data_IF_629391995759
#
_entry.id   IF_629391995759
#
_cell.length_a   1.000
_cell.length_b   1.000
_cell.length_c   1.000
_cell.angle_alpha   90.00
_cell.angle_beta   90.00
_cell.angle_gamma   90.00
#
_symmetry.space_group_name_H-M   'P 1'
#
loop_
_entity.id
_entity.type
_entity.pdbx_description
1 polymer ?
#
# COMPACT_ATOMS: atom_id res chain seq x y z
N UNK A 1 3.92 -8.38 67.51
CA UNK A 1 2.75 -8.37 66.63
C UNK A 1 2.65 -6.71 65.22
N UNK A 2 2.62 -6.10 65.79
CA UNK A 2 2.99 -4.22 65.29
C UNK A 2 3.83 -4.54 64.05
N UNK A 3 5.06 -5.38 63.92
CA UNK A 3 5.90 -5.59 62.91
C UNK A 3 5.76 -6.34 62.09
N UNK A 4 4.70 -7.43 62.14
CA UNK A 4 4.47 -8.42 60.72
C UNK A 4 3.45 -7.62 59.82
N UNK A 5 2.85 -6.58 60.78
CA UNK A 5 1.95 -5.95 59.50
C UNK A 5 1.95 -4.74 58.57
N UNK A 6 3.17 -4.03 58.99
CA UNK A 6 3.38 -3.20 57.99
C UNK A 6 4.12 -4.10 57.03
N UNK A 7 4.87 -5.20 57.00
CA UNK A 7 5.20 -6.07 55.69
C UNK A 7 4.54 -6.39 54.85
N UNK A 8 3.38 -7.06 55.47
CA UNK A 8 1.99 -7.52 54.27
C UNK A 8 1.48 -6.25 54.10
N UNK A 9 1.54 -5.08 54.56
CA UNK A 9 0.63 -3.49 53.94
C UNK A 9 2.29 -3.22 52.95
N UNK A 10 2.68 -3.76 53.23
CA UNK A 10 4.31 -3.25 52.01
C UNK A 10 4.01 -3.97 51.27
N UNK A 11 4.17 -5.31 51.22
CA UNK A 11 3.91 -6.17 50.16
C UNK A 11 2.72 -6.24 49.55
N UNK A 12 1.94 -6.07 50.03
CA UNK A 12 0.05 -5.63 48.98
C UNK A 12 0.62 -4.51 48.36
N UNK A 13 0.87 -3.38 48.09
CA UNK A 13 1.40 -1.70 47.83
C UNK A 13 2.30 -2.59 46.34
N UNK A 14 3.26 -3.18 46.79
CA UNK A 14 4.30 -4.03 45.89
C UNK A 14 3.83 -5.00 44.80
N UNK A 15 2.64 -5.50 45.70
CA UNK A 15 1.53 -6.24 44.09
C UNK A 15 0.75 -5.77 43.18
N UNK A 16 0.04 -4.95 44.05
CA UNK A 16 -0.89 -3.66 42.90
C UNK A 16 -0.15 -3.02 42.22
N UNK A 17 1.38 -2.62 42.54
CA UNK A 17 1.67 -1.58 42.04
C UNK A 17 2.58 -2.09 40.36
N UNK A 18 2.90 -3.50 40.86
CA UNK A 18 3.44 -4.79 39.47
C UNK A 18 2.10 -5.45 38.88
N UNK A 19 0.87 -5.28 39.39
CA UNK A 19 -0.07 -5.98 38.61
C UNK A 19 -0.52 -4.49 37.65
N UNK A 20 -0.66 -3.21 38.09
CA UNK A 20 -0.68 -1.78 37.72
C UNK A 20 0.00 -1.51 36.23
N UNK A 21 1.49 -1.95 36.35
CA UNK A 21 2.57 -2.32 35.33
C UNK A 21 2.71 -3.01 34.70
N UNK A 22 1.45 -4.35 34.43
CA UNK A 22 1.65 -5.62 33.34
C UNK A 22 0.75 -4.90 32.76
N UNK A 23 -0.37 -4.23 33.12
CA UNK A 23 -1.56 -3.78 32.07
C UNK A 23 -1.41 -2.97 31.46
N UNK A 24 0.12 -1.90 31.70
CA UNK A 24 0.28 -0.96 30.59
C UNK A 24 1.38 -1.57 29.57
N UNK A 25 1.73 -2.79 29.29
CA UNK A 25 2.68 -3.38 28.54
C UNK A 25 1.93 -3.71 27.50
N UNK A 26 0.64 -4.11 27.65
CA UNK A 26 0.10 -4.50 26.18
C UNK A 26 -0.36 -3.82 25.44
N UNK A 27 -0.37 -2.11 25.31
CA UNK A 27 -0.22 -1.38 24.47
C UNK A 27 0.28 -1.30 23.23
N UNK A 28 2.04 -1.47 23.88
CA UNK A 28 2.89 -0.94 22.71
C UNK A 28 3.41 -2.37 21.74
N UNK A 29 2.68 -3.06 21.27
CA UNK A 29 3.03 -3.95 19.91
C UNK A 29 1.57 -4.27 18.75
N UNK A 30 1.05 -2.53 18.71
CA UNK A 30 0.27 -2.62 17.67
C UNK A 30 1.07 -2.02 16.57
N UNK A 31 1.74 -3.08 15.29
CA UNK A 31 1.73 -2.70 14.31
C UNK A 31 1.02 -3.78 13.23
N UNK A 32 -0.16 -2.47 12.32
CA UNK A 32 -1.06 -3.32 11.67
C UNK A 32 -0.13 -2.75 10.59
N UNK A 33 0.21 -3.66 9.20
CA UNK A 33 -0.12 -3.29 7.41
C UNK A 33 -1.14 -3.62 7.33
N UNK A 34 -1.74 -2.82 6.54
CA UNK A 34 -3.03 -3.30 5.70
C UNK A 34 -3.07 -2.47 4.27
N UNK A 35 -2.77 -3.66 3.30
CA UNK A 35 -2.63 -3.38 1.95
C UNK A 35 -4.27 -3.23 1.38
N UNK A 36 -4.72 -2.01 1.08
CA UNK A 36 -5.65 -1.32 0.15
C UNK A 36 -5.84 -1.27 -1.38
N UNK A 37 -6.79 -2.01 -2.15
CA UNK A 37 -6.58 -2.08 -3.63
C UNK A 37 -6.30 -2.94 -4.34
N UNK A 38 -5.72 -3.05 -5.32
CA UNK A 38 -5.14 -4.04 -6.23
C UNK A 38 -3.78 -4.66 -5.29
N UNK A 39 -3.67 -5.99 -5.17
CA UNK A 39 -2.61 -6.51 -4.56
C UNK A 39 -1.88 -6.83 -6.01
N UNK A 40 -0.75 -6.49 -6.95
CA UNK A 40 0.13 -6.79 -7.57
C UNK A 40 0.71 -8.11 -6.96
N UNK A 41 0.23 -9.13 -7.73
CA UNK A 41 1.48 -10.23 -8.14
C UNK A 41 2.24 -10.53 -8.98
N UNK A 42 3.53 -10.76 -8.79
CA UNK A 42 4.30 -10.44 -9.31
C UNK A 42 4.26 -11.99 -10.29
N UNK A 43 3.60 -13.04 -9.44
CA UNK A 43 3.18 -14.40 -11.01
C UNK A 43 2.09 -14.00 -11.78
N UNK A 44 1.40 -13.21 -11.52
CA UNK A 44 0.11 -13.02 -11.95
C UNK A 44 0.67 -12.05 -13.84
N UNK A 45 0.99 -10.78 -13.19
CA UNK A 45 1.49 -10.04 -13.91
C UNK A 45 2.98 -10.96 -14.70
N UNK A 46 3.12 -11.48 -14.55
CA UNK A 46 4.37 -12.65 -15.47
C UNK A 46 3.25 -13.34 -16.46
N UNK A 47 2.08 -13.53 -16.23
CA UNK A 47 1.02 -14.07 -17.35
C UNK A 47 0.85 -13.02 -18.39
N UNK A 48 0.68 -11.46 -18.05
CA UNK A 48 0.43 -10.86 -18.79
C UNK A 48 1.34 -10.28 -19.88
N UNK A 49 1.12 -10.34 -20.68
CA UNK A 49 2.72 -9.83 -21.90
C UNK A 49 2.50 -9.36 -22.92
N UNK A 50 3.24 -8.29 -23.26
CA UNK A 50 2.73 -7.73 -24.95
C UNK A 50 2.21 -8.65 -25.71
N UNK A 51 0.91 -8.44 -26.49
CA UNK A 51 0.43 -9.08 -27.39
C UNK A 51 -0.95 -9.62 -27.20
N UNK A 52 -0.78 -10.09 -25.92
CA UNK A 52 -2.23 -10.76 -25.30
C UNK A 52 -3.33 -9.52 -25.41
N UNK A 53 -4.75 -10.74 -25.70
CA UNK A 53 -5.57 -9.53 -25.33
C UNK A 53 -6.36 -8.97 -24.51
N UNK A 54 -7.11 -8.30 -24.15
CA UNK A 54 -7.79 -7.36 -23.24
C UNK A 54 -8.57 -8.18 -22.27
N UNK A 55 -8.78 -8.85 -22.68
CA UNK A 55 -9.64 -10.45 -21.84
C UNK A 55 -9.23 -11.38 -21.30
N UNK A 56 -8.07 -11.53 -21.72
CA UNK A 56 -6.93 -12.07 -20.71
C UNK A 56 -6.41 -11.81 -19.61
N UNK A 57 -6.24 -10.42 -20.21
CA UNK A 57 -5.87 -9.67 -18.73
C UNK A 57 -7.07 -9.42 -17.81
N UNK A 58 -8.21 -8.94 -18.03
CA UNK A 58 -9.08 -9.51 -16.92
C UNK A 58 -9.28 -10.57 -16.69
N UNK A 59 -9.05 -11.76 -17.12
CA UNK A 59 -9.04 -12.96 -16.23
C UNK A 59 -7.68 -13.20 -15.74
N UNK A 60 -6.73 -12.58 -16.28
CA UNK A 60 -5.61 -12.90 -14.88
C UNK A 60 -5.60 -11.59 -13.74
N UNK A 61 -5.51 -10.47 -14.09
CA UNK A 61 -5.66 -9.40 -12.99
C UNK A 61 -7.27 -8.68 -12.96
N UNK A 62 -8.25 -8.89 -13.52
CA UNK A 62 -9.70 -8.45 -12.86
C UNK A 62 -9.85 -7.47 -13.09
N UNK A 63 -10.72 -7.16 -12.55
CA UNK A 63 -11.09 -5.29 -13.33
C UNK A 63 -10.25 -4.29 -12.66
N UNK A 64 -9.64 -3.68 -13.23
CA UNK A 64 -9.23 -2.63 -13.23
C UNK A 64 -9.76 -1.18 -12.25
N UNK A 65 -9.12 -0.92 -11.50
CA UNK A 65 -9.37 -0.10 -10.58
C UNK A 65 -9.78 1.76 -11.22
N UNK A 66 -9.42 1.76 -12.63
CA UNK A 66 -9.83 3.09 -13.23
C UNK A 66 -9.09 2.60 -14.51
N UNK A 67 -9.80 3.44 -15.58
CA UNK A 67 -9.55 3.28 -17.05
C UNK A 67 -9.04 4.88 -17.51
N UNK A 68 -8.29 5.19 -18.62
CA UNK A 68 -8.50 6.60 -19.57
C UNK A 68 -7.91 6.42 -20.75
N UNK A 69 -8.67 6.90 -21.54
CA UNK A 69 -8.45 7.37 -23.65
C UNK A 69 -7.18 8.29 -23.15
N UNK A 70 -6.70 9.10 -22.31
CA UNK A 70 -5.74 10.22 -22.41
C UNK A 70 -4.22 9.49 -22.45
N UNK A 71 -4.23 9.69 -23.80
CA UNK A 71 -2.51 9.07 -24.32
C UNK A 71 -3.07 7.49 -25.06
N UNK A 72 -3.84 6.78 -25.35
CA UNK A 72 -4.50 5.65 -25.63
C UNK A 72 -5.00 5.41 -24.80
N UNK A 73 -5.69 4.06 -24.98
CA UNK A 73 -6.53 2.49 -23.95
C UNK A 73 -5.64 2.31 -23.04
N UNK A 74 -6.24 2.72 -21.73
CA UNK A 74 -5.23 2.25 -20.50
C UNK A 74 -5.64 1.92 -19.28
N UNK A 75 -5.58 0.89 -18.66
CA UNK A 75 -6.15 0.42 -17.56
C UNK A 75 -5.40 0.04 -16.53
N UNK A 76 -5.40 0.91 -15.17
CA UNK A 76 -4.92 1.26 -13.93
C UNK A 76 -5.32 0.42 -12.60
N UNK A 77 -4.40 -0.67 -12.14
CA UNK A 77 -4.79 -1.00 -11.06
C UNK A 77 -3.41 -0.32 -9.72
N UNK A 78 -4.18 0.08 -9.06
CA UNK A 78 -3.90 0.80 -7.49
C UNK A 78 -3.85 0.12 -6.62
N UNK A 79 -2.31 0.56 -5.96
CA UNK A 79 -2.20 -0.76 -5.01
C UNK A 79 -1.62 0.36 -3.58
N UNK A 80 -1.96 0.55 -2.42
CA UNK A 80 -1.49 1.33 -1.65
C UNK A 80 -0.69 0.33 -0.16
N UNK A 81 -0.10 0.33 0.34
CA UNK A 81 0.27 0.17 1.75
C UNK A 81 0.22 1.13 2.69
N UNK A 82 -0.37 0.43 3.49
CA UNK A 82 -0.57 1.94 5.13
C UNK A 82 -0.56 0.97 6.15
N UNK A 83 0.35 1.71 6.90
CA UNK A 83 1.23 1.35 7.79
C UNK A 83 1.06 1.89 9.01
N UNK A 84 0.43 1.36 10.33
CA UNK A 84 -0.53 2.15 11.70
C UNK A 84 0.52 1.58 13.11
N UNK A 85 1.75 2.39 12.93
CA UNK A 85 2.28 1.84 14.41
C UNK A 85 2.15 1.85 15.65
N UNK A 86 0.88 2.53 15.95
CA UNK A 86 0.12 2.97 17.27
C UNK A 86 -1.37 3.12 16.84
N UNK A 87 -2.32 2.07 17.45
CA UNK A 87 -3.61 2.60 17.60
C UNK A 87 -4.04 4.11 17.60
N UNK A 88 -3.45 5.05 17.99
CA UNK A 88 -3.81 6.05 18.04
C UNK A 88 -3.01 6.78 17.13
N UNK A 89 -2.09 6.61 16.51
CA UNK A 89 -1.83 7.23 15.28
C UNK A 89 -2.67 7.23 14.24
N UNK A 90 -2.37 8.65 13.23
CA UNK A 90 -3.09 8.12 11.45
C UNK A 90 -2.24 7.28 10.47
N UNK A 91 -3.09 6.42 10.21
CA UNK A 91 -2.11 5.49 9.48
C UNK A 91 -1.56 6.36 8.00
N UNK A 92 -0.18 5.78 7.90
CA UNK A 92 0.59 6.37 6.46
C UNK A 92 0.85 5.45 5.66
N UNK A 93 0.40 6.30 4.49
CA UNK A 93 0.62 5.49 3.46
C UNK A 93 2.45 5.50 3.06
N UNK A 94 2.95 4.17 3.34
CA UNK A 94 4.08 3.86 3.21
C UNK A 94 4.81 3.18 1.98
N UNK A 95 3.69 2.99 1.12
CA UNK A 95 4.47 2.37 -0.39
C UNK A 95 2.46 2.66 -1.32
N UNK A 96 3.14 2.86 -2.38
CA UNK A 96 2.05 3.27 -3.17
C UNK A 96 2.16 3.06 -4.71
N UNK A 97 1.47 1.91 -5.65
CA UNK A 97 1.78 1.67 -6.61
C UNK A 97 0.42 2.07 -7.81
N UNK A 98 1.07 1.78 -8.93
CA UNK A 98 -0.37 2.05 -10.02
C UNK A 98 0.83 1.51 -11.36
N UNK A 99 -0.07 0.01 -11.56
CA UNK A 99 0.03 -1.01 -12.36
C UNK A 99 -0.64 -0.03 -13.80
N UNK A 100 -0.58 0.02 -14.59
CA UNK A 100 -0.97 0.28 -16.12
C UNK A 100 -0.73 -0.43 -16.84
N UNK A 101 -1.92 -0.56 -17.76
CA UNK A 101 -1.78 -1.79 -19.11
C UNK A 101 -2.05 -0.99 -19.86
N UNK A 102 -1.17 -0.59 -20.93
CA UNK A 102 -1.90 0.17 -22.44
C UNK A 102 -1.95 -1.03 -23.55
N UNK A 103 -3.13 -0.67 -23.80
CA UNK A 103 -3.92 -1.36 -25.23
C UNK A 103 -3.77 -0.57 -26.36
N UNK A 104 -3.46 -1.04 -27.36
CA UNK A 104 -3.25 -0.55 -29.07
C UNK A 104 -4.96 -0.69 -29.54
N UNK A 105 -4.95 -0.13 -30.26
CA UNK A 105 -6.30 0.09 -31.18
C UNK A 105 -7.32 -1.55 -31.48
N UNK A 106 -6.44 -2.50 -31.35
CA UNK A 106 -7.13 -3.84 -31.34
C UNK A 106 -6.98 -4.44 -30.05
N UNK A 107 -7.06 -3.45 -28.94
CA UNK A 107 -7.22 -4.24 -27.75
C UNK A 107 -6.45 -5.20 -27.13
N UNK A 108 -4.63 -5.46 -27.63
CA UNK A 108 -3.84 -5.99 -27.14
C UNK A 108 -2.55 -4.86 -26.37
N UNK A 109 -2.59 -5.81 -25.71
CA UNK A 109 -1.40 -5.12 -24.88
C UNK A 109 -0.18 -4.70 -25.70
N UNK A 110 -0.29 -3.43 -25.61
CA UNK A 110 1.02 -2.73 -25.94
C UNK A 110 2.30 -2.59 -25.57
N UNK A 111 2.14 -2.02 -23.63
CA UNK A 111 3.33 -1.96 -23.16
C UNK A 111 2.38 -2.19 -21.56
N UNK A 112 3.25 -2.24 -20.55
CA UNK A 112 3.01 -2.97 -19.48
C UNK A 112 4.05 -1.93 -18.46
N UNK A 113 3.63 -0.92 -17.33
CA UNK A 113 4.44 -0.36 -16.81
C UNK A 113 3.93 -0.32 -15.00
N UNK A 114 4.94 -0.56 -14.40
CA UNK A 114 4.45 -0.01 -12.86
C UNK A 114 4.91 0.94 -12.01
N UNK A 115 4.07 1.73 -12.13
CA UNK A 115 4.91 3.50 -11.29
C UNK A 115 4.45 3.35 -9.96
N UNK A 116 5.47 4.46 -9.09
CA UNK A 116 5.51 4.59 -8.33
C UNK A 116 6.05 6.07 -7.70
N UNK A 117 6.34 6.51 -6.58
CA UNK A 117 7.14 7.26 -6.13
C UNK A 117 8.10 7.09 -5.35
N UNK A 118 8.85 7.56 -5.94
CA UNK A 118 10.91 7.53 -5.64
C UNK A 118 11.17 8.63 -5.21
N UNK A 119 11.66 9.52 -4.26
CA UNK A 119 11.83 10.82 -4.35
C UNK A 119 11.04 12.01 -4.55
N UNK A 120 9.92 11.80 -4.61
CA UNK A 120 8.75 12.57 -4.99
C UNK A 120 8.23 12.79 -6.19
N UNK A 121 9.15 11.60 -6.76
CA UNK A 121 9.21 11.45 -8.83
C UNK A 121 8.67 10.46 -9.01
N UNK A 122 7.61 10.05 -10.40
CA UNK A 122 7.26 9.35 -10.55
C UNK A 122 7.97 8.33 -11.14
N UNK A 123 8.66 7.04 -11.02
CA UNK A 123 9.54 6.05 -11.42
C UNK A 123 8.72 4.68 -11.62
N UNK A 124 9.07 4.09 -13.11
CA UNK A 124 8.74 3.07 -13.39
C UNK A 124 9.42 2.08 -13.03
N UNK A 125 9.07 1.11 -12.07
CA UNK A 125 9.17 0.17 -11.62
C UNK A 125 10.40 -1.09 -12.79
N UNK A 126 9.04 -1.24 -14.12
CA UNK A 126 9.68 -2.38 -14.97
C UNK A 126 10.56 -1.55 -15.89
N UNK A 127 10.22 -0.55 -16.27
CA UNK A 127 10.98 0.40 -17.48
C UNK A 127 12.86 0.55 -16.20
N UNK A 128 12.42 0.94 -15.14
CA UNK A 128 13.32 1.74 -14.27
C UNK A 128 14.01 3.25 -15.03
N UNK A 129 12.99 3.75 -15.55
CA UNK A 129 13.04 5.07 -15.60
C UNK A 129 12.73 6.05 -15.24
N UNK A 130 12.62 7.12 -14.96
CA UNK A 130 11.41 7.99 -14.57
C UNK A 130 11.00 8.53 -16.10
N UNK A 131 9.72 8.47 -16.54
CA UNK A 131 9.17 9.03 -17.82
C UNK A 131 8.93 10.27 -18.00
N UNK A 132 9.68 10.82 -18.74
CA UNK A 132 10.19 12.38 -19.09
C UNK A 132 8.83 12.81 -20.33
N UNK A 133 7.94 13.46 -19.46
CA UNK A 133 6.93 14.38 -20.37
C UNK A 133 5.49 13.47 -20.90
N UNK A 134 4.56 14.07 -20.93
CA UNK A 134 3.45 13.64 -21.81
C UNK A 134 1.98 13.37 -21.13
N UNK A 135 0.83 14.03 -21.34
CA UNK A 135 -0.30 14.00 -21.08
C UNK A 135 -0.60 12.52 -20.11
N UNK A 136 0.13 11.72 -20.24
CA UNK A 136 0.37 10.19 -19.67
C UNK A 136 0.57 10.43 -18.40
N UNK A 137 1.40 11.36 -18.28
CA UNK A 137 2.25 11.10 -17.28
C UNK A 137 1.57 12.66 -16.09
N UNK A 138 1.26 12.95 -16.43
CA UNK A 138 0.34 13.99 -15.70
C UNK A 138 -1.02 13.72 -15.51
N UNK A 139 -1.50 12.84 -16.25
CA UNK A 139 -2.55 11.58 -15.46
C UNK A 139 -2.22 10.61 -14.05
N UNK A 140 -0.71 10.07 -14.69
CA UNK A 140 -0.58 9.31 -13.31
C UNK A 140 -0.04 9.55 -12.31
N UNK A 141 0.28 10.61 -12.54
CA UNK A 141 0.74 11.73 -11.12
C UNK A 141 0.01 12.60 -10.36
N UNK A 142 -0.99 12.90 -11.54
CA UNK A 142 -2.23 13.57 -10.71
C UNK A 142 -3.38 11.90 -9.26
N UNK A 143 -3.35 11.17 -10.44
CA UNK A 143 -3.47 9.90 -9.75
C UNK A 143 -3.00 9.69 -8.49
N UNK A 144 -1.44 9.20 -8.99
CA UNK A 144 -0.64 8.74 -7.08
C UNK A 144 -1.10 10.11 -6.65
N UNK A 145 -0.57 11.41 -6.69
CA UNK A 145 -0.72 12.54 -5.56
C UNK A 145 -2.29 12.65 -5.32
N UNK A 146 -2.91 12.24 -5.85
CA UNK A 146 -4.82 12.31 -5.16
C UNK A 146 -5.31 11.14 -4.34
N UNK A 147 -4.34 10.13 -4.24
CA UNK A 147 -4.16 9.40 -3.74
C UNK A 147 -4.16 9.11 -1.99
N UNK A 148 -2.54 10.44 -1.74
CA UNK A 148 -1.86 10.28 -1.10
C UNK A 148 -2.78 11.54 0.23
N UNK A 149 -3.75 12.25 -0.67
CA UNK A 149 -4.64 13.20 0.39
C UNK A 149 -5.76 12.52 1.07
N UNK A 150 -5.77 11.37 1.84
CA UNK A 150 -6.74 10.93 2.64
C UNK A 150 -5.99 10.94 4.11
#
# INVERSE_FOLDING_TARGET
MARQIEYFASLRKFAVLGCLAMSLAGCLGYDEEVQRGYVVDDKLLAQVKPGEPAEKVLSVLGTPSTTSTVGGDAWYYVSQKVEQKLEFMKPQVTDQRVLAVYFSKQKKVEKIANYGLEDGKVFDFISRTTPTGGAEQGFVRNLLKNLLRF
#
